data_IF_199925548916
#
_entry.id   IF_199925548916
#
_cell.length_a   1.000
_cell.length_b   1.000
_cell.length_c   1.000
_cell.angle_alpha   90.00
_cell.angle_beta   90.00
_cell.angle_gamma   90.00
#
_symmetry.space_group_name_H-M   'P 1'
#
loop_
_entity.id
_entity.type
_entity.pdbx_description
1 polymer ?
#
# COMPACT_ATOMS: atom_id res chain seq x y z
N UNK A 1 -8.59 16.19 -2.30
CA UNK A 1 -9.41 16.15 -3.50
C UNK A 1 -9.27 15.03 -4.01
N UNK A 2 -11.28 14.47 -4.59
CA UNK A 2 -11.10 12.98 -4.83
C UNK A 2 -10.87 12.91 -6.31
N UNK A 3 -10.63 14.01 -6.87
CA UNK A 3 -10.39 13.68 -8.71
C UNK A 3 -8.76 14.31 -9.22
N UNK A 4 -7.80 13.47 -8.87
CA UNK A 4 -6.54 13.04 -8.87
C UNK A 4 -5.80 12.65 -9.60
N UNK A 5 -5.18 12.96 -10.74
CA UNK A 5 -4.06 11.77 -11.41
C UNK A 5 -2.31 11.95 -10.52
N UNK A 6 -2.34 12.07 -9.26
CA UNK A 6 -1.14 11.62 -8.63
C UNK A 6 -0.98 10.44 -7.50
N UNK A 7 -0.55 10.08 -7.37
CA UNK A 7 0.50 9.03 -6.47
C UNK A 7 0.83 9.24 -5.64
N UNK A 8 1.19 10.82 -5.21
CA UNK A 8 2.22 11.42 -4.24
C UNK A 8 1.82 11.98 -3.08
N UNK A 9 2.29 12.60 -2.14
CA UNK A 9 1.55 13.31 -0.94
C UNK A 9 2.79 13.78 -0.68
N UNK A 10 2.84 15.46 0.38
CA UNK A 10 3.67 16.38 0.42
C UNK A 10 4.14 15.46 1.75
N UNK A 11 5.01 16.20 2.58
CA UNK A 11 5.49 16.08 3.59
C UNK A 11 4.38 16.59 4.67
N UNK A 12 3.69 17.60 4.50
CA UNK A 12 2.40 18.24 5.38
C UNK A 12 1.73 16.88 5.53
N UNK A 13 0.63 15.93 4.13
CA UNK A 13 -0.04 15.13 4.61
C UNK A 13 0.94 13.75 5.35
N UNK A 14 1.94 13.45 5.07
CA UNK A 14 3.02 12.61 5.68
C UNK A 14 3.03 12.74 7.12
N UNK A 15 3.53 13.89 7.82
CA UNK A 15 3.24 14.24 9.03
C UNK A 15 1.82 14.28 9.95
N UNK A 16 0.85 14.58 9.43
CA UNK A 16 -0.26 14.01 9.74
C UNK A 16 -0.96 13.04 9.63
N UNK A 17 -0.72 12.07 9.02
CA UNK A 17 -1.22 10.90 8.39
C UNK A 17 -0.30 9.68 9.83
N UNK A 18 1.01 10.41 9.97
CA UNK A 18 1.79 9.54 11.17
C UNK A 18 1.65 10.26 11.93
N UNK A 19 1.09 11.14 12.31
CA UNK A 19 0.57 11.32 13.54
C UNK A 19 -0.88 10.50 14.34
N UNK A 20 -1.92 10.48 13.09
CA UNK A 20 -2.61 9.72 13.60
C UNK A 20 -3.20 7.79 12.41
N UNK A 21 -1.57 7.62 12.88
CA UNK A 21 -1.11 6.08 12.46
C UNK A 21 -1.93 4.94 13.43
N UNK A 22 -1.93 5.09 14.60
CA UNK A 22 -2.60 4.02 15.89
C UNK A 22 -3.74 4.25 15.49
N UNK A 23 -4.73 5.32 15.34
CA UNK A 23 -6.32 5.64 15.36
C UNK A 23 -6.77 4.73 13.92
N UNK A 24 -5.67 5.47 12.75
CA UNK A 24 -6.13 4.57 11.41
C UNK A 24 -6.22 3.26 11.38
N UNK A 25 -5.08 2.30 12.81
CA UNK A 25 -5.02 1.17 12.64
C UNK A 25 -6.26 0.23 13.58
N UNK A 26 -6.55 1.39 14.47
CA UNK A 26 -7.60 0.85 15.75
C UNK A 26 -8.79 1.19 14.96
N UNK A 27 -9.64 2.10 13.49
CA UNK A 27 -10.43 2.04 12.85
C UNK A 27 -10.49 0.70 11.99
N UNK A 28 -9.54 0.20 11.61
CA UNK A 28 -9.47 -1.09 10.96
C UNK A 28 -9.55 -2.58 11.63
N UNK A 29 -9.32 -2.13 12.59
CA UNK A 29 -9.13 -3.67 14.25
C UNK A 29 -7.79 -4.01 13.59
N UNK A 30 -6.62 -3.44 13.31
CA UNK A 30 -5.28 -4.36 12.47
C UNK A 30 -4.38 -4.19 13.48
N UNK A 31 -3.59 -5.10 13.40
CA UNK A 31 -2.29 -4.91 14.26
C UNK A 31 -1.17 -5.16 13.36
N UNK A 32 -0.98 -4.34 12.43
CA UNK A 32 0.41 -4.20 11.35
C UNK A 32 1.05 -3.61 11.89
N UNK A 33 2.80 -4.28 11.77
CA UNK A 33 3.73 -3.65 12.24
C UNK A 33 4.06 -2.23 10.55
N UNK A 34 4.28 -1.35 11.61
CA UNK A 34 4.77 -0.19 10.57
C UNK A 34 6.02 0.38 10.74
N UNK A 35 6.91 0.11 10.52
CA UNK A 35 8.69 0.08 10.57
C UNK A 35 9.03 1.17 9.41
N UNK A 36 7.83 1.75 8.71
CA UNK A 36 8.16 2.90 7.88
C UNK A 36 8.15 4.27 7.95
N UNK A 37 8.53 5.17 9.38
CA UNK A 37 7.76 5.97 10.18
C UNK A 37 8.23 7.57 8.88
N UNK A 38 9.77 7.36 8.09
CA UNK A 38 10.06 8.38 7.65
C UNK A 38 9.59 8.51 6.16
N UNK A 39 9.60 9.91 5.75
CA UNK A 39 9.62 10.31 4.35
C UNK A 39 9.87 9.54 3.21
N UNK A 40 9.44 8.60 2.65
CA UNK A 40 9.94 7.55 1.24
C UNK A 40 9.50 8.15 0.22
N UNK A 41 10.67 8.53 -0.84
CA UNK A 41 10.21 9.33 -1.92
C UNK A 41 9.74 8.96 -3.33
N UNK A 42 9.34 7.41 -2.96
CA UNK A 42 8.37 6.78 -3.33
C UNK A 42 6.60 7.39 -3.39
N UNK A 43 6.70 8.05 -2.22
CA UNK A 43 5.40 7.80 -1.53
C UNK A 43 5.40 9.64 -1.33
N UNK A 44 6.28 10.40 -0.77
CA UNK A 44 6.30 11.77 -0.91
C UNK A 44 7.21 12.53 -1.03
N UNK A 45 6.16 13.82 -2.09
CA UNK A 45 7.67 14.19 -2.97
C UNK A 45 6.77 15.68 -3.01
N UNK A 46 7.11 17.17 -2.73
CA UNK A 46 6.88 18.38 -2.81
C UNK A 46 6.78 19.07 -4.05
N UNK A 47 7.54 18.09 -4.76
CA UNK A 47 8.28 18.82 -6.09
C UNK A 47 7.31 18.42 -7.34
N UNK A 48 6.86 17.31 -7.01
CA UNK A 48 6.03 16.50 -7.93
C UNK A 48 4.62 16.58 -7.62
N UNK A 49 4.04 16.83 -6.61
CA UNK A 49 2.56 17.34 -5.88
C UNK A 49 2.22 18.52 -6.71
N UNK A 50 1.59 18.76 -7.44
CA UNK A 50 0.37 20.15 -8.56
C UNK A 50 -0.47 20.46 -7.59
N UNK A 51 -1.49 20.79 -7.68
CA UNK A 51 -2.77 20.64 -7.38
C UNK A 51 -3.22 20.02 -6.56
N UNK A 52 -3.24 18.57 -6.58
CA UNK A 52 -3.82 17.67 -6.24
C UNK A 52 -2.54 16.67 -5.77
N UNK A 53 -2.72 16.18 -4.51
CA UNK A 53 -1.81 14.83 -3.75
C UNK A 53 -2.82 14.00 -4.15
N UNK A 54 -2.77 12.55 -3.82
CA UNK A 54 -3.05 11.21 -3.50
C UNK A 54 -4.49 11.48 -3.33
N UNK A 55 -5.49 10.08 -3.34
CA UNK A 55 -6.37 10.41 -2.34
C UNK A 55 -6.15 9.47 -1.45
N UNK A 56 -5.76 10.44 0.11
CA UNK A 56 -6.20 9.61 1.42
C UNK A 56 -6.99 10.14 2.19
N UNK A 57 -6.82 9.52 3.15
CA UNK A 57 -7.87 10.41 4.65
C UNK A 57 -7.16 11.37 5.32
N UNK A 58 -8.39 12.19 5.76
CA UNK A 58 -7.84 13.37 6.08
C UNK A 58 -8.01 13.43 7.66
N UNK A 59 -6.96 14.17 8.02
CA UNK A 59 -6.97 14.47 9.69
C UNK A 59 -7.82 14.19 10.55
N UNK A 60 -9.18 13.97 10.17
CA UNK A 60 -10.02 14.35 10.97
C UNK A 60 -10.67 12.61 10.49
N UNK A 61 -10.56 11.76 11.46
CA UNK A 61 -11.35 10.51 10.72
C UNK A 61 -12.77 10.29 11.10
N UNK A 62 -13.42 9.78 10.37
CA UNK A 62 -14.89 9.59 10.56
C UNK A 62 -15.40 8.59 11.84
N UNK A 63 -16.60 8.45 12.31
CA UNK A 63 -17.03 7.45 12.63
C UNK A 63 -17.96 6.45 11.41
N UNK A 64 -16.92 5.36 11.26
CA UNK A 64 -17.53 4.13 10.35
C UNK A 64 -18.77 3.72 11.00
N UNK A 65 -19.65 4.12 11.58
CA UNK A 65 -20.80 3.39 11.74
C UNK A 65 -21.51 4.44 10.88
N UNK A 66 -21.02 5.57 11.27
CA UNK A 66 -21.84 6.63 10.31
C UNK A 66 -22.55 6.63 8.83
N UNK A 67 -21.39 6.10 8.20
CA UNK A 67 -21.13 5.72 7.07
C UNK A 67 -22.10 4.61 6.32
N UNK A 68 -22.60 4.79 4.94
CA UNK A 68 -23.30 3.76 4.67
C UNK A 68 -21.88 2.68 4.20
N UNK A 69 -22.70 0.94 3.91
CA UNK A 69 -21.69 0.26 3.38
C UNK A 69 -20.82 0.26 2.41
N UNK A 70 -21.21 1.32 1.78
CA UNK A 70 -20.71 1.55 0.39
C UNK A 70 -18.93 2.43 0.76
N UNK A 71 -19.78 3.64 1.18
CA UNK A 71 -18.87 4.88 1.62
C UNK A 71 -17.77 4.16 2.89
N UNK A 72 -18.14 3.32 3.49
CA UNK A 72 -17.18 2.35 4.38
C UNK A 72 -16.76 1.82 3.48
N UNK A 73 -16.94 0.62 2.49
CA UNK A 73 -15.73 0.26 1.86
C UNK A 73 -14.86 0.82 0.97
N UNK A 74 -15.51 2.15 0.55
CA UNK A 74 -14.45 2.86 -0.29
C UNK A 74 -13.01 3.73 0.76
N UNK A 75 -13.71 3.97 1.98
CA UNK A 75 -12.88 4.61 2.83
C UNK A 75 -12.27 3.55 3.65
N UNK A 76 -12.05 1.95 3.74
CA UNK A 76 -11.67 0.97 4.47
C UNK A 76 -10.14 1.03 3.09
N UNK A 77 -10.67 0.97 2.38
CA UNK A 77 -10.16 0.79 0.83
C UNK A 77 -8.63 1.90 0.86
N UNK A 78 -9.14 3.01 0.99
CA UNK A 78 -8.43 4.31 1.36
C UNK A 78 -7.39 4.09 2.42
N UNK A 79 -7.77 3.87 3.46
CA UNK A 79 -6.89 3.80 4.87
C UNK A 79 -5.96 2.34 4.81
N UNK A 80 -6.36 1.34 4.08
CA UNK A 80 -5.40 0.07 3.96
C UNK A 80 -4.31 0.65 3.10
N UNK A 81 -5.09 1.48 1.92
CA UNK A 81 -3.43 1.74 0.76
C UNK A 81 -2.45 2.42 1.87
N UNK A 82 -3.58 3.60 2.48
CA UNK A 82 -2.64 4.44 2.94
C UNK A 82 -1.50 4.24 4.14
N UNK A 83 -1.98 2.73 5.25
CA UNK A 83 -1.05 2.44 5.76
C UNK A 83 0.03 1.84 5.13
N UNK A 84 0.06 1.28 4.22
CA UNK A 84 0.60 0.12 3.35
C UNK A 84 2.24 1.28 2.69
N UNK A 85 1.93 2.68 2.85
CA UNK A 85 3.40 3.44 2.72
C UNK A 85 3.65 3.01 4.11
N UNK A 86 3.48 2.85 5.42
CA UNK A 86 4.05 2.66 6.99
C UNK A 86 4.74 1.30 6.85
N UNK A 87 4.00 0.03 6.16
CA UNK A 87 4.47 -0.82 6.21
C UNK A 87 6.04 -1.34 5.83
N UNK A 88 6.52 -2.23 6.08
CA UNK A 88 7.80 -3.24 5.46
C UNK A 88 7.57 -3.25 3.84
N UNK A 89 8.31 -3.30 3.05
CA UNK A 89 8.23 -4.12 1.79
C UNK A 89 8.07 -5.03 1.59
N UNK A 90 7.86 -5.87 0.35
CA UNK A 90 7.41 -7.39 0.18
C UNK A 90 8.92 -7.58 -0.26
N UNK A 91 9.39 -8.23 0.13
CA UNK A 91 10.78 -9.52 -0.53
C UNK A 91 10.35 -10.54 -0.79
N UNK A 92 11.09 -10.42 -1.60
CA UNK A 92 11.01 -11.98 -2.61
C UNK A 92 11.98 -12.64 -3.08
N UNK A 93 12.59 -13.79 -3.48
CA UNK A 93 13.01 -14.51 -3.52
C UNK A 93 12.92 -15.11 -5.22
N UNK A 94 13.60 -14.69 -6.70
CA UNK A 94 13.64 -14.83 -8.00
C UNK A 94 14.42 -15.15 -8.36
N UNK A 95 14.11 -16.72 -8.33
CA UNK A 95 14.79 -17.77 -9.74
C UNK A 95 14.80 -17.29 -10.89
N UNK A 96 15.67 -16.73 -11.99
CA UNK A 96 15.70 -17.55 -13.34
C UNK A 96 16.71 -18.09 -14.04
N UNK A 97 15.92 -19.20 -14.74
CA UNK A 97 16.67 -20.18 -15.56
C UNK A 97 16.26 -19.99 -17.16
N UNK A 98 17.85 -19.71 -17.45
CA UNK A 98 17.84 -20.13 -18.91
C UNK A 98 18.45 -21.29 -19.20
N UNK A 99 17.94 -22.14 -20.18
CA UNK A 99 18.45 -23.19 -20.61
C UNK A 99 18.33 -23.29 -22.26
N UNK A 100 20.06 -24.16 -22.81
CA UNK A 100 19.68 -24.17 -24.11
C UNK A 100 19.36 -25.17 -24.49
N UNK A 101 18.50 -25.72 -25.93
CA UNK A 101 18.38 -27.35 -25.98
C UNK A 101 18.52 -27.05 -27.65
N UNK A 102 19.54 -27.49 -28.13
CA UNK A 102 19.42 -27.64 -29.59
C UNK A 102 19.98 -26.02 -30.17
N UNK A 103 20.44 -25.18 -29.75
CA UNK A 103 20.60 -23.88 -29.84
C UNK A 103 19.65 -22.93 -29.87
N UNK A 104 18.65 -23.65 -29.19
CA UNK A 104 17.38 -22.57 -28.48
C UNK A 104 17.47 -22.60 -27.27
N UNK A 105 17.03 -21.02 -27.16
CA UNK A 105 17.08 -20.64 -25.50
C UNK A 105 15.89 -20.49 -25.09
N UNK A 106 15.39 -21.33 -23.96
CA UNK A 106 14.42 -21.41 -23.32
C UNK A 106 14.61 -20.46 -21.78
N UNK A 107 13.50 -19.75 -21.43
CA UNK A 107 13.85 -19.19 -20.01
C UNK A 107 12.46 -19.01 -19.58
N UNK A 108 12.75 -19.44 -17.90
CA UNK A 108 11.64 -20.06 -16.97
C UNK A 108 12.35 -19.06 -15.61
N UNK A 109 10.84 -18.41 -14.98
CA UNK A 109 11.10 -17.85 -13.80
C UNK A 109 10.41 -18.00 -12.80
N UNK A 110 10.47 -17.83 -11.41
CA UNK A 110 9.75 -18.52 -10.28
C UNK A 110 10.24 -17.25 -9.17
N UNK A 111 9.34 -16.97 -8.54
CA UNK A 111 9.13 -16.34 -7.04
C UNK A 111 9.19 -17.06 -6.10
N UNK A 112 9.75 -16.58 -5.13
CA UNK A 112 9.35 -17.26 -3.82
C UNK A 112 9.13 -16.19 -2.25
N UNK A 113 7.87 -15.72 -1.76
CA UNK A 113 7.89 -14.76 -1.23
C UNK A 113 8.55 -15.34 0.37
N UNK A 114 9.39 -14.53 0.78
CA UNK A 114 9.97 -14.19 1.80
C UNK A 114 9.56 -12.95 3.28
N UNK A 115 9.47 -12.24 2.62
CA UNK A 115 8.43 -11.15 3.42
C UNK A 115 7.05 -10.84 2.90
N UNK A 116 6.40 -10.93 3.55
CA UNK A 116 4.74 -10.41 2.62
C UNK A 116 4.73 -8.64 2.70
N UNK A 117 5.27 -8.02 4.03
CA UNK A 117 5.49 -6.19 4.05
C UNK A 117 3.94 -5.87 3.70
N UNK A 118 3.99 -4.81 3.09
CA UNK A 118 2.61 -4.13 2.64
C UNK A 118 1.39 -4.98 2.10
N UNK A 119 2.08 -6.24 1.65
CA UNK A 119 1.08 -7.13 0.58
C UNK A 119 0.23 -7.71 1.71
N UNK A 120 0.37 -7.71 3.02
CA UNK A 120 -0.26 -8.42 3.72
C UNK A 120 -1.50 -7.60 4.08
N UNK A 121 -1.83 -6.70 3.79
CA UNK A 121 -3.16 -5.86 3.77
C UNK A 121 -3.96 -5.89 2.22
N UNK A 122 -3.46 -6.80 1.44
CA UNK A 122 -3.85 -7.37 -0.04
C UNK A 122 -4.75 -7.96 -0.36
N UNK A 123 -4.04 -9.20 0.28
CA UNK A 123 -4.49 -10.43 0.24
C UNK A 123 -5.70 -10.87 0.88
N UNK A 124 -7.03 -11.06 0.10
CA UNK A 124 -8.13 -12.17 -0.05
C UNK A 124 -7.61 -13.16 -0.46
N UNK A 125 -7.53 -14.07 0.37
CA UNK A 125 -6.71 -15.65 -0.17
C UNK A 125 -7.86 -15.88 -1.12
N UNK A 126 -7.97 -15.52 -2.49
CA UNK A 126 -8.81 -16.42 -3.43
C UNK A 126 -7.38 -17.33 -4.20
N UNK A 127 -7.11 -18.33 -3.40
CA UNK A 127 -6.64 -19.00 -4.11
C UNK A 127 -7.51 -20.03 -5.17
N UNK A 128 -7.90 -19.98 -5.84
CA UNK A 128 -8.34 -20.93 -7.13
C UNK A 128 -7.02 -21.35 -7.84
N UNK A 129 -6.06 -22.40 -7.33
CA UNK A 129 -5.42 -23.18 -8.23
C UNK A 129 -5.86 -23.95 -8.91
N UNK A 130 -5.81 -23.58 -10.69
CA UNK A 130 -5.87 -24.42 -11.50
C UNK A 130 -5.20 -25.67 -11.67
#
# INVERSE_FOLDING_TARGET
YPRTDSDLITTSEFAYLKENLEDMKALLNTTINTPQTEPRTRYVNNAKVLEHYAIIPTQKLPLLNKLSEKEKNIYESILKHTLMMFMGDFLYEQTNLTLEVNGLSFNASGNVPMEKGWKALTSDESKKEK
#
